data_IF_589849307716
#
_entry.id   IF_589849307716
#
_cell.length_a   1.000
_cell.length_b   1.000
_cell.length_c   1.000
_cell.angle_alpha   90.00
_cell.angle_beta   90.00
_cell.angle_gamma   90.00
#
_symmetry.space_group_name_H-M   'P 1'
#
loop_
_entity.id
_entity.type
_entity.pdbx_description
1 polymer ?
#
# COMPACT_ATOMS: atom_id res chain seq x y z
N UNK A 1 -1.82 4.72 13.54
CA UNK A 1 -0.50 4.95 12.67
C UNK A 1 0.08 4.04 12.61
N UNK A 2 0.65 3.49 11.20
CA UNK A 2 1.78 2.34 10.94
C UNK A 2 2.82 3.56 10.96
N UNK A 3 4.00 3.14 11.98
CA UNK A 3 5.26 3.56 12.07
C UNK A 3 6.14 4.02 10.75
N UNK A 4 5.52 3.49 9.83
CA UNK A 4 6.37 3.78 8.79
C UNK A 4 5.61 4.97 7.36
N UNK A 5 6.03 5.94 7.37
CA UNK A 5 5.59 6.94 6.53
C UNK A 5 6.80 6.28 5.06
N UNK A 6 6.48 6.22 4.14
CA UNK A 6 7.31 6.28 2.90
C UNK A 6 6.82 7.99 2.02
N UNK A 7 5.73 7.93 2.04
CA UNK A 7 5.56 9.74 1.42
C UNK A 7 4.09 9.97 2.18
N UNK A 8 4.51 11.23 2.30
CA UNK A 8 3.17 11.89 2.88
C UNK A 8 2.90 13.03 1.45
N UNK A 9 1.61 13.07 1.43
CA UNK A 9 0.69 13.69 0.00
C UNK A 9 -0.17 14.71 0.74
N UNK A 10 -0.26 15.76 0.64
CA UNK A 10 -0.98 16.74 0.85
C UNK A 10 -2.06 17.42 0.14
N UNK A 11 -3.42 17.97 0.27
CA UNK A 11 -4.45 18.48 -0.82
C UNK A 11 -4.94 17.43 -1.83
N UNK A 12 -5.36 15.79 -0.69
CA UNK A 12 -5.89 14.98 -1.40
C UNK A 12 -7.18 14.70 -0.48
N UNK A 13 -8.35 14.81 -1.46
CA UNK A 13 -9.85 15.25 -1.14
C UNK A 13 -10.26 14.08 -1.32
N UNK A 14 -10.19 12.81 -1.68
CA UNK A 14 -11.03 12.02 -1.82
C UNK A 14 -10.04 10.60 -1.13
N UNK A 15 -10.85 9.71 -0.88
CA UNK A 15 -10.37 8.18 -0.66
C UNK A 15 -9.87 7.87 -2.24
N UNK A 16 -10.65 7.97 -2.90
CA UNK A 16 -10.55 7.18 -4.36
C UNK A 16 -8.95 8.00 -5.26
N UNK A 17 -9.18 9.05 -4.70
CA UNK A 17 -7.36 10.21 -5.23
C UNK A 17 -6.63 9.45 -4.43
N UNK A 18 -6.66 8.92 -3.22
CA UNK A 18 -5.64 8.44 -2.52
C UNK A 18 -4.77 7.02 -2.80
N UNK A 19 -6.23 6.34 -3.52
CA UNK A 19 -6.09 4.78 -4.15
C UNK A 19 -5.23 5.09 -5.31
N UNK A 20 -5.41 6.11 -6.24
CA UNK A 20 -5.08 6.39 -7.04
C UNK A 20 -3.27 6.95 -7.21
N UNK A 21 -3.30 7.90 -6.52
CA UNK A 21 -1.66 8.09 -5.81
C UNK A 21 -0.92 6.55 -5.41
N UNK A 22 -1.45 6.04 -4.53
CA UNK A 22 -0.62 4.71 -4.31
C UNK A 22 -0.82 3.83 -5.78
N UNK A 23 -1.49 3.91 -6.53
CA UNK A 23 -1.18 2.72 -7.47
C UNK A 23 -0.06 3.49 -8.32
N UNK A 24 0.04 4.55 -8.18
CA UNK A 24 0.91 5.95 -9.20
C UNK A 24 2.33 5.56 -8.59
N UNK A 25 2.34 5.16 -7.36
CA UNK A 25 3.27 5.82 -6.33
C UNK A 25 4.74 5.41 -7.04
N UNK A 26 4.72 3.71 -7.64
CA UNK A 26 5.50 3.05 -8.03
C UNK A 26 6.84 4.05 -9.12
N UNK A 27 5.86 4.21 -10.07
CA UNK A 27 5.72 5.15 -11.63
C UNK A 27 6.60 6.79 -11.32
N UNK A 28 5.67 7.12 -10.14
CA UNK A 28 6.40 8.51 -10.04
C UNK A 28 7.65 8.85 -8.49
N UNK A 29 7.54 7.89 -8.17
CA UNK A 29 8.51 7.62 -6.40
C UNK A 29 9.09 6.57 -6.07
N UNK A 30 9.07 5.79 -7.71
CA UNK A 30 9.67 3.89 -7.09
C UNK A 30 9.30 3.40 -5.81
N UNK A 31 7.88 3.81 -5.13
CA UNK A 31 7.71 3.45 -3.97
C UNK A 31 6.50 2.00 -4.11
N UNK A 32 6.84 1.05 -4.06
CA UNK A 32 5.41 -0.06 -4.37
C UNK A 32 4.81 -0.12 -2.99
N UNK A 33 3.66 0.82 -3.35
CA UNK A 33 2.89 0.83 -2.42
C UNK A 33 1.71 -0.37 -2.24
N UNK A 34 2.22 -1.05 -0.47
CA UNK A 34 1.35 -2.05 -0.02
C UNK A 34 0.01 -1.49 0.45
N UNK A 35 -0.06 0.19 1.56
CA UNK A 35 -0.86 0.10 1.82
C UNK A 35 -1.57 1.99 1.89
N UNK A 36 -1.93 2.47 2.15
CA UNK A 36 -2.41 3.79 2.11
C UNK A 36 -2.98 4.21 3.31
N UNK A 37 -3.54 5.42 3.65
CA UNK A 37 -4.08 6.08 4.51
C UNK A 37 -4.16 7.52 4.50
N UNK A 38 -5.84 7.66 4.42
CA UNK A 38 -6.38 8.68 4.17
C UNK A 38 -6.98 9.13 5.18
N UNK A 39 -6.45 10.79 5.62
CA UNK A 39 -7.22 11.51 6.41
C UNK A 39 -7.91 12.36 5.97
N UNK A 40 -9.43 12.76 6.34
CA UNK A 40 -10.00 13.16 5.47
C UNK A 40 -10.41 14.76 5.64
N UNK A 41 -10.25 15.19 6.78
CA UNK A 41 -9.95 15.94 8.12
C UNK A 41 -8.75 16.71 7.72
N UNK A 42 -7.80 16.70 7.39
CA UNK A 42 -6.09 16.77 7.11
C UNK A 42 -5.61 17.41 5.89
N UNK A 43 -6.75 16.36 4.78
CA UNK A 43 -6.87 15.96 3.35
C UNK A 43 -5.64 15.89 3.03
N UNK A 44 -4.84 14.45 3.52
CA UNK A 44 -3.79 14.00 4.00
C UNK A 44 -3.72 12.56 2.90
N UNK A 45 -2.96 11.74 2.09
CA UNK A 45 -3.00 10.47 1.83
C UNK A 45 -1.40 10.28 2.31
N UNK A 46 -1.28 9.50 2.90
CA UNK A 46 -0.25 8.02 3.53
C UNK A 46 -0.06 7.41 2.63
N UNK A 47 1.34 7.11 1.87
CA UNK A 47 1.74 6.20 1.21
C UNK A 47 2.72 4.85 2.17
N UNK A 48 2.73 3.65 2.31
CA UNK A 48 3.55 2.94 2.78
C UNK A 48 3.44 1.77 2.05
N UNK A 49 4.98 1.36 1.87
CA UNK A 49 5.64 -0.01 0.92
C UNK A 49 5.48 -1.13 1.99
N UNK A 50 5.22 -0.95 3.38
CA UNK A 50 4.38 -2.16 4.07
C UNK A 50 2.85 -2.10 4.49
N UNK A 51 2.19 -3.42 5.28
CA UNK A 51 0.91 -3.43 5.24
C UNK A 51 1.22 -4.02 6.95
N UNK A 52 -0.30 -3.95 7.65
CA UNK A 52 -0.34 -4.48 8.92
C UNK A 52 0.21 -5.93 8.78
N UNK A 53 0.11 -6.83 7.63
CA UNK A 53 1.13 -7.97 7.50
C UNK A 53 2.16 -7.84 7.66
N UNK A 54 2.77 -7.18 7.26
CA UNK A 54 4.37 -7.05 7.01
C UNK A 54 4.85 -6.49 8.35
N UNK A 55 4.26 -5.83 9.07
CA UNK A 55 4.49 -4.64 10.58
C UNK A 55 3.54 -4.83 11.56
N UNK A 56 2.68 -5.84 11.96
CA UNK A 56 1.69 -5.61 12.89
C UNK A 56 1.68 -4.98 14.29
N UNK A 57 2.90 -5.50 14.81
CA UNK A 57 3.36 -4.13 16.10
C UNK A 57 3.43 -3.01 15.60
N UNK A 58 3.37 -2.76 14.91
CA UNK A 58 3.53 -1.02 14.46
C UNK A 58 2.33 -0.39 13.91
N UNK A 59 1.17 -1.53 13.81
CA UNK A 59 -0.06 -1.24 13.12
C UNK A 59 -1.45 -0.72 14.60
N UNK A 60 -1.23 0.48 14.57
CA UNK A 60 -2.67 0.81 15.68
C UNK A 60 -3.62 2.03 14.64
N UNK A 61 -4.86 1.39 14.59
CA UNK A 61 -6.13 1.37 14.13
C UNK A 61 -6.38 3.00 14.48
N UNK A 62 -6.81 3.77 13.65
CA UNK A 62 -7.05 5.40 14.25
C UNK A 62 -8.28 5.31 13.45
N UNK A 63 -9.32 6.00 14.12
CA UNK A 63 -11.18 5.92 13.79
C UNK A 63 -11.18 7.39 13.11
N UNK A 64 -10.04 8.01 12.48
CA UNK A 64 -10.12 9.50 11.69
C UNK A 64 -9.56 9.42 10.82
N UNK A 65 -8.78 7.70 10.51
CA UNK A 65 -7.95 7.38 9.31
C UNK A 65 -8.80 6.17 8.14
N UNK A 66 -9.06 6.43 7.33
CA UNK A 66 -9.07 5.49 6.40
C UNK A 66 -7.89 4.59 6.06
N UNK A 67 -7.37 3.04 6.19
CA UNK A 67 -6.66 2.47 5.51
C UNK A 67 -7.07 1.51 4.68
N UNK A 68 -6.10 1.51 3.33
CA UNK A 68 -6.30 0.88 2.59
C UNK A 68 -5.13 -0.11 2.17
N UNK A 69 -5.24 -1.41 1.74
CA UNK A 69 -4.62 -2.43 1.60
C UNK A 69 -4.09 -2.54 0.07
N UNK A 70 -3.07 -2.76 -0.79
CA UNK A 70 -3.00 -3.04 -1.94
C UNK A 70 -2.68 -4.38 -2.15
N UNK A 71 -4.34 -4.83 -2.34
CA UNK A 71 -4.45 -6.28 -2.89
C UNK A 71 -4.22 -6.94 -3.99
N UNK A 72 -3.70 -5.88 -5.18
CA UNK A 72 -3.08 -6.28 -6.62
C UNK A 72 -1.87 -6.69 -6.40
N UNK A 73 -0.96 -6.52 -5.61
CA UNK A 73 0.50 -6.91 -5.59
C UNK A 73 0.31 -8.27 -4.88
N UNK A 74 -1.03 -9.10 -4.18
CA UNK A 74 -0.64 -9.84 -3.98
C UNK A 74 -0.84 -11.07 -4.94
N UNK A 75 -1.67 -10.29 -5.81
CA UNK A 75 -2.01 -11.58 -7.08
C UNK A 75 -0.41 -11.98 -7.77
N UNK A 76 0.50 -11.09 -7.81
CA UNK A 76 1.66 -11.02 -9.05
C UNK A 76 2.65 -12.22 -7.51
N UNK A 77 2.29 -11.93 -6.76
CA UNK A 77 3.45 -12.83 -5.60
C UNK A 77 2.91 -14.53 -5.83
N UNK A 78 1.33 -14.44 -5.80
CA UNK A 78 0.43 -15.92 -6.24
C UNK A 78 0.67 -16.25 -7.10
N UNK A 79 0.93 -15.62 -8.58
CA UNK A 79 1.05 -16.23 -9.93
C UNK A 79 2.67 -16.36 -10.12
N UNK A 80 3.75 -15.96 -9.08
CA UNK A 80 4.73 -16.57 -9.52
C UNK A 80 5.22 -17.49 -9.06
N UNK A 81 4.66 -18.03 -7.87
CA UNK A 81 4.41 -19.52 -7.48
C UNK A 81 4.06 -20.33 -8.32
N UNK A 82 3.50 -20.21 -9.41
CA UNK A 82 2.81 -20.97 -9.87
C UNK A 82 3.87 -21.21 -10.91
N UNK A 83 4.90 -20.51 -11.67
CA UNK A 83 5.86 -20.47 -12.34
C UNK A 83 7.14 -21.26 -12.21
N UNK A 84 7.57 -21.18 -11.15
CA UNK A 84 8.78 -22.16 -10.56
C UNK A 84 8.03 -23.71 -10.65
N UNK A 85 7.11 -24.03 -10.27
CA UNK A 85 6.67 -25.68 -10.07
C UNK A 85 6.65 -26.04 -11.58
N UNK A 86 6.78 -25.80 -12.50
CA UNK A 86 6.58 -26.26 -13.78
C UNK A 86 7.76 -26.68 -15.05
N UNK A 87 8.91 -26.59 -14.39
CA UNK A 87 10.16 -27.26 -14.98
C UNK A 87 10.48 -28.95 -15.06
N UNK A 88 10.08 -29.60 -16.06
CA UNK A 88 11.01 -30.73 -15.57
C UNK A 88 12.13 -30.89 -15.99
N UNK A 89 12.57 -30.62 -15.36
CA UNK A 89 14.95 -31.26 -15.77
C UNK A 89 14.71 -32.31 -16.31
N UNK A 90 14.80 -32.22 -17.63
CA UNK A 90 15.02 -33.28 -18.51
C UNK A 90 16.55 -32.97 -19.16
#
# INVERSE_FOLDING_TARGET
>A
LIGIVDQLIQGVTSIEQCRKRCQKSKEVSDIVCKSAIYYEKEKECIIASQSRIDIPDLFIEDDQAVYMENTCLNDSAANMKKLQASWPIK
#
